data_IF_659071595551
#
_entry.id   IF_659071595551
#
_cell.length_a   1.000
_cell.length_b   1.000
_cell.length_c   1.000
_cell.angle_alpha   90.00
_cell.angle_beta   90.00
_cell.angle_gamma   90.00
#
_symmetry.space_group_name_H-M   'P 1'
#
loop_
_entity.id
_entity.type
_entity.pdbx_description
1 polymer ?
#
# COMPACT_ATOMS: atom_id res chain seq x y z
N UNK A 1 6.26 37.46 -1.97
CA UNK A 1 5.93 36.25 -1.59
C UNK A 1 7.12 35.45 -1.32
N UNK A 2 7.23 35.17 0.46
CA UNK A 2 8.61 34.73 0.82
C UNK A 2 8.79 32.87 -0.33
N UNK A 3 9.20 33.34 -1.05
CA UNK A 3 9.97 31.98 -1.83
C UNK A 3 10.73 30.99 -1.49
N UNK A 4 11.29 31.66 -0.04
CA UNK A 4 12.09 30.68 0.67
C UNK A 4 11.50 29.42 1.31
N UNK A 5 10.58 29.55 1.89
CA UNK A 5 9.34 28.48 2.43
C UNK A 5 9.14 27.39 1.39
N UNK A 6 8.65 27.36 0.15
CA UNK A 6 8.04 27.28 -1.08
C UNK A 6 8.91 26.08 -1.77
N UNK A 7 10.24 26.16 -1.70
CA UNK A 7 11.46 25.36 -2.62
C UNK A 7 11.25 24.70 -1.81
N UNK A 8 11.42 24.50 -0.26
CA UNK A 8 11.86 23.43 0.38
C UNK A 8 10.48 22.13 0.09
N UNK A 9 9.34 22.62 0.17
CA UNK A 9 8.06 21.38 -0.08
C UNK A 9 8.05 21.00 -1.34
N UNK A 10 8.13 22.02 -2.36
CA UNK A 10 8.42 21.16 -4.36
C UNK A 10 9.56 20.47 -4.15
N UNK A 11 10.72 20.47 -3.59
CA UNK A 11 12.05 19.10 -2.92
C UNK A 11 11.77 17.93 -2.38
N UNK A 12 11.22 18.73 -1.41
CA UNK A 12 10.42 17.12 -0.44
C UNK A 12 9.63 16.39 -1.30
N UNK A 13 8.46 17.15 -2.38
CA UNK A 13 7.70 16.00 -3.20
C UNK A 13 8.49 15.52 -4.05
N UNK A 14 9.16 16.37 -4.75
CA UNK A 14 10.35 15.69 -5.72
C UNK A 14 10.86 14.47 -4.77
N UNK A 15 11.48 14.07 -3.80
CA UNK A 15 11.87 13.29 -3.45
C UNK A 15 10.92 11.78 -3.37
N UNK A 16 9.41 12.33 -2.68
CA UNK A 16 8.74 11.41 -2.32
C UNK A 16 7.81 10.81 -3.49
N UNK A 17 7.79 11.35 -4.76
CA UNK A 17 7.73 10.81 -6.29
C UNK A 17 8.74 10.13 -6.61
N UNK A 18 10.01 10.50 -6.46
CA UNK A 18 10.88 9.42 -6.54
C UNK A 18 10.88 8.24 -6.06
N UNK A 19 11.04 8.42 -4.53
CA UNK A 19 10.85 7.04 -3.42
C UNK A 19 9.46 5.82 -4.26
N UNK A 20 8.19 6.60 -4.47
CA UNK A 20 7.10 6.07 -4.63
C UNK A 20 7.66 5.38 -6.04
N UNK A 21 7.80 5.73 -7.24
CA UNK A 21 8.12 5.21 -8.16
C UNK A 21 9.49 4.20 -8.16
N UNK A 22 10.07 5.00 -7.56
CA UNK A 22 11.32 3.19 -7.30
C UNK A 22 10.68 2.36 -6.51
N UNK A 23 9.81 2.35 -5.66
CA UNK A 23 9.20 1.56 -5.01
C UNK A 23 8.34 0.82 -6.01
N UNK A 24 7.38 1.06 -6.80
CA UNK A 24 6.67 0.57 -7.38
C UNK A 24 7.71 -0.63 -8.74
N UNK A 25 8.80 0.30 -9.04
CA UNK A 25 9.17 -0.55 -9.93
C UNK A 25 9.86 -1.52 -9.32
N UNK A 26 10.59 -1.32 -7.75
CA UNK A 26 11.07 -2.71 -7.11
C UNK A 26 9.91 -3.84 -7.34
N UNK A 27 8.71 -3.49 -7.10
CA UNK A 27 7.47 -4.37 -6.40
C UNK A 27 7.16 -5.09 -7.51
N UNK A 28 7.02 -4.23 -8.81
CA UNK A 28 6.90 -5.13 -9.72
C UNK A 28 7.94 -6.14 -10.08
N UNK A 29 9.59 -5.44 -10.31
CA UNK A 29 10.44 -6.57 -10.10
C UNK A 29 10.24 -8.56 -9.11
N UNK A 30 9.71 -7.89 -8.05
CA UNK A 30 9.67 -9.06 -7.28
C UNK A 30 8.56 -9.55 -7.49
N UNK A 31 7.60 -9.02 -7.92
CA UNK A 31 6.60 -9.86 -8.60
C UNK A 31 6.89 -10.57 -9.27
N UNK A 32 7.13 -10.16 -10.56
CA UNK A 32 7.57 -10.78 -11.77
C UNK A 32 8.46 -12.17 -11.45
N UNK A 33 9.67 -11.76 -10.36
CA UNK A 33 10.35 -13.34 -9.44
C UNK A 33 9.62 -14.01 -9.42
N UNK A 34 8.88 -13.92 -8.53
CA UNK A 34 8.20 -14.89 -7.62
C UNK A 34 7.35 -15.61 -8.45
N UNK A 35 6.17 -14.75 -9.27
CA UNK A 35 5.75 -15.44 -10.35
C UNK A 35 6.27 -16.78 -11.30
N UNK A 36 7.62 -15.90 -11.79
CA UNK A 36 8.83 -16.85 -12.63
C UNK A 36 8.86 -18.04 -11.88
N UNK A 37 9.37 -17.63 -10.57
CA UNK A 37 10.06 -18.98 -9.34
C UNK A 37 8.44 -19.94 -9.44
N UNK A 38 7.49 -19.76 -9.29
CA UNK A 38 6.09 -20.59 -9.23
C UNK A 38 5.99 -21.16 -10.05
N UNK A 39 6.22 -20.53 -11.41
CA UNK A 39 5.65 -21.44 -12.72
C UNK A 39 6.51 -22.43 -12.95
N UNK A 40 7.74 -22.68 -12.49
CA UNK A 40 8.73 -23.17 -12.72
C UNK A 40 9.15 -24.69 -11.81
N UNK A 41 8.59 -24.26 -10.65
CA UNK A 41 8.85 -24.92 -9.32
C UNK A 41 7.37 -25.35 -8.72
N UNK A 42 6.13 -25.03 -9.89
CA UNK A 42 4.67 -25.70 -9.24
C UNK A 42 3.94 -25.84 -10.04
N UNK A 43 4.85 -25.70 -11.15
CA UNK A 43 4.18 -26.80 -12.51
C UNK A 43 2.50 -25.34 -12.79
N UNK A 44 2.36 -24.72 -12.61
CA UNK A 44 1.57 -23.28 -13.38
C UNK A 44 1.73 -23.10 -14.73
N UNK A 45 1.05 -23.16 -15.48
CA UNK A 45 0.72 -22.42 -16.94
C UNK A 45 0.13 -21.43 -17.58
N UNK A 46 -0.45 -20.67 -16.36
CA UNK A 46 -0.52 -19.10 -16.80
C UNK A 46 -0.56 -18.19 -15.66
N UNK A 47 0.23 -16.69 -16.08
CA UNK A 47 0.62 -15.95 -14.98
C UNK A 47 -0.54 -15.17 -14.75
N UNK A 48 -1.58 -14.98 -15.24
CA UNK A 48 -3.37 -14.48 -15.67
C UNK A 48 -3.57 -14.54 -14.35
N UNK A 49 -3.45 -14.90 -13.25
CA UNK A 49 -4.22 -15.37 -11.98
C UNK A 49 -4.38 -14.38 -10.72
N UNK A 50 -5.28 -14.42 -10.19
CA UNK A 50 -5.91 -13.31 -9.51
C UNK A 50 -5.23 -13.28 -8.19
N UNK A 51 -5.00 -11.96 -7.23
CA UNK A 51 -4.22 -11.95 -6.20
C UNK A 51 -4.44 -12.95 -5.39
N UNK A 52 -5.76 -13.66 -5.44
CA UNK A 52 -6.02 -14.50 -4.03
C UNK A 52 -5.34 -15.96 -4.57
N UNK A 53 -5.18 -15.84 -6.09
CA UNK A 53 -4.29 -17.55 -6.25
C UNK A 53 -3.16 -17.20 -6.07
N UNK A 54 -2.38 -16.02 -6.07
CA UNK A 54 -1.15 -15.79 -5.40
C UNK A 54 -0.96 -16.21 -3.80
N UNK A 55 -1.67 -15.84 -3.38
CA UNK A 55 -1.70 -15.99 -2.02
C UNK A 55 -1.88 -17.23 -1.50
N UNK A 56 -2.89 -17.83 -1.96
CA UNK A 56 -3.04 -19.43 -1.65
C UNK A 56 -2.04 -20.26 -2.14
N UNK A 57 -1.53 -20.21 -3.22
CA UNK A 57 -0.48 -20.78 -3.60
C UNK A 57 0.71 -21.32 -2.83
N UNK A 58 1.05 -19.67 -1.82
CA UNK A 58 1.88 -20.04 -0.58
C UNK A 58 1.46 -20.77 0.67
N UNK A 59 0.51 -21.01 0.64
CA UNK A 59 -0.07 -21.70 2.14
C UNK A 59 -0.91 -23.22 1.87
N UNK A 60 -0.25 -23.61 0.57
CA UNK A 60 -1.01 -25.01 0.14
C UNK A 60 0.16 -25.85 -0.86
N UNK A 61 0.01 -26.86 -0.66
CA UNK A 61 1.42 -27.55 -1.44
C UNK A 61 0.39 -27.80 -2.86
N UNK A 62 -0.58 -28.21 -2.75
CA UNK A 62 -1.12 -28.08 -3.88
C UNK A 62 -2.64 -27.72 -3.88
N UNK A 63 -3.09 -27.64 -5.61
CA UNK A 63 -4.57 -27.63 -5.67
C UNK A 63 -5.74 -28.36 -4.87
N UNK A 64 -5.26 -29.54 -4.51
CA UNK A 64 -5.64 -30.90 -4.12
C UNK A 64 -5.74 -30.47 -2.60
N UNK A 65 -4.77 -29.59 -2.15
CA UNK A 65 -4.67 -29.85 -0.58
C UNK A 65 -6.10 -28.40 -0.41
N UNK A 66 -5.57 -27.21 -1.35
CA UNK A 66 -6.79 -26.01 -0.45
C UNK A 66 -7.76 -26.72 -1.06
N UNK A 67 -8.53 -27.15 -1.97
CA UNK A 67 -9.51 -28.08 -2.37
C UNK A 67 -10.49 -28.46 -1.07
N UNK A 68 -9.47 -29.43 -0.42
CA UNK A 68 -9.94 -30.45 0.22
C UNK A 68 -9.99 -29.85 1.47
N UNK A 69 -9.29 -29.04 1.78
CA UNK A 69 -9.95 -27.97 3.39
C UNK A 69 -11.33 -27.32 3.17
N UNK A 70 -11.47 -26.57 1.51
CA UNK A 70 -12.23 -25.64 1.59
C UNK A 70 -13.55 -26.52 1.16
N UNK A 71 -13.54 -28.08 1.27
CA UNK A 71 -14.63 -28.94 0.67
C UNK A 71 -15.00 -29.35 2.79
N UNK A 72 -13.95 -29.73 3.35
CA UNK A 72 -13.89 -29.79 5.15
C UNK A 72 -14.63 -28.84 5.35
N UNK A 73 -14.51 -27.45 5.04
CA UNK A 73 -14.87 -26.10 5.52
C UNK A 73 -16.52 -25.77 5.32
N UNK A 74 -17.25 -26.84 4.58
CA UNK A 74 -18.17 -26.44 3.39
C UNK A 74 -17.90 -25.06 2.61
N UNK A 75 -17.34 -24.74 2.54
CA UNK A 75 -16.69 -23.41 1.38
C UNK A 75 -17.22 -24.07 -0.07
N UNK A 76 -17.84 -24.37 -0.46
CA UNK A 76 -18.53 -25.07 -1.96
C UNK A 76 -17.86 -23.89 -2.47
N UNK A 77 -18.41 -22.54 -2.57
CA UNK A 77 -17.83 -21.20 -3.93
C UNK A 77 -16.48 -20.95 -3.68
N UNK A 78 -15.93 -21.50 -2.82
CA UNK A 78 -14.30 -21.11 -2.81
C UNK A 78 -13.19 -22.28 -3.27
N UNK A 79 -13.45 -23.07 -3.94
CA UNK A 79 -13.20 -24.39 -4.39
C UNK A 79 -12.80 -24.07 -5.86
N UNK A 80 -11.34 -24.15 -5.92
CA UNK A 80 -10.71 -23.78 -7.73
C UNK A 80 -11.13 -24.96 -8.41
N UNK A 81 -11.44 -24.60 -9.51
CA UNK A 81 -11.40 -25.30 -10.74
C UNK A 81 -9.91 -26.01 -11.44
N UNK A 82 -9.74 -26.94 -11.09
CA UNK A 82 -8.26 -27.55 -11.12
C UNK A 82 -7.84 -27.84 -12.49
N UNK A 83 -8.49 -27.46 -13.82
CA UNK A 83 -8.26 -27.15 -14.95
C UNK A 83 -7.28 -25.92 -15.26
N UNK A 84 -8.17 -25.17 -14.30
CA UNK A 84 -7.82 -23.73 -14.58
C UNK A 84 -6.93 -22.81 -13.61
N UNK A 85 -6.72 -23.63 -12.16
CA UNK A 85 -5.82 -23.46 -11.10
C UNK A 85 -4.86 -23.94 -10.51
N UNK A 86 -4.47 -25.12 -11.47
CA UNK A 86 -3.53 -26.01 -11.36
C UNK A 86 -2.20 -25.08 -10.44
N UNK A 87 -1.79 -26.34 -9.68
CA UNK A 87 -0.17 -25.73 -8.66
C UNK A 87 -0.03 -27.38 -8.01
N UNK A 88 0.91 -27.72 -8.05
CA UNK A 88 1.62 -28.92 -7.56
C UNK A 88 3.02 -28.57 -7.26
N UNK A 89 3.29 -27.88 -5.59
CA UNK A 89 4.81 -28.01 -5.17
C UNK A 89 5.80 -28.94 -5.27
N UNK A 90 6.93 -28.93 -6.18
CA UNK A 90 7.75 -30.04 -6.44
C UNK A 90 8.68 -30.74 -4.87
N UNK A 91 8.37 -29.31 -3.72
CA UNK A 91 9.18 -29.95 -2.48
C UNK A 91 8.07 -28.41 -1.28
N UNK A 92 8.14 -28.59 -0.45
CA UNK A 92 7.87 -27.88 0.81
C UNK A 92 8.91 -26.65 1.06
N UNK A 93 10.10 -26.93 0.48
CA UNK A 93 11.27 -25.90 0.85
C UNK A 93 11.03 -25.02 -0.60
N UNK A 94 10.50 -25.30 -1.52
CA UNK A 94 10.35 -24.25 -3.22
C UNK A 94 9.02 -23.64 -2.47
N UNK A 95 8.04 -24.34 -2.00
CA UNK A 95 6.50 -23.53 -1.11
C UNK A 95 6.99 -22.05 -0.30
N UNK A 96 7.73 -22.40 0.58
CA UNK A 96 8.04 -21.67 1.49
C UNK A 96 9.17 -20.25 1.22
N UNK A 97 10.17 -20.63 1.09
CA UNK A 97 10.62 -20.09 -0.72
C UNK A 97 9.81 -18.49 -1.32
N UNK A 98 8.77 -19.34 -2.14
CA UNK A 98 7.99 -18.44 -3.00
C UNK A 98 7.27 -18.15 -1.55
N UNK A 99 6.45 -18.35 -0.67
CA UNK A 99 6.19 -17.43 0.60
C UNK A 99 6.46 -16.28 0.83
N UNK A 100 8.18 -16.59 1.12
CA UNK A 100 8.73 -15.54 1.79
C UNK A 100 8.86 -14.22 0.83
N UNK A 101 9.25 -15.10 -0.72
CA UNK A 101 9.02 -13.85 -2.06
C UNK A 101 7.68 -12.97 -1.91
N UNK A 102 6.84 -13.75 -2.04
CA UNK A 102 5.63 -12.96 -2.16
C UNK A 102 5.40 -12.10 -0.80
N UNK A 103 5.32 -12.50 0.23
CA UNK A 103 5.20 -11.93 1.39
C UNK A 103 6.17 -10.25 1.53
N UNK A 104 7.49 -10.58 0.95
CA UNK A 104 7.95 -9.34 0.74
C UNK A 104 7.63 -8.22 -0.44
N UNK A 105 7.14 -9.13 -1.15
CA UNK A 105 6.56 -7.98 -2.46
C UNK A 105 5.12 -7.27 -2.29
N UNK A 106 4.56 -8.30 -0.93
CA UNK A 106 3.09 -7.59 -0.70
C UNK A 106 3.99 -5.95 0.63
N UNK A 107 4.49 -6.44 1.24
CA UNK A 107 5.77 -5.37 2.50
C UNK A 107 5.89 -4.47 0.94
N UNK A 108 6.42 -4.41 -0.16
CA UNK A 108 6.93 -3.22 -0.57
C UNK A 108 5.46 -2.18 -1.10
N UNK A 109 4.35 -2.99 -1.83
CA UNK A 109 3.27 -2.94 -2.73
C UNK A 109 2.70 -2.05 -1.31
N UNK A 110 2.89 -2.38 0.23
CA UNK A 110 1.91 -1.71 1.26
C UNK A 110 2.47 -0.39 1.63
N UNK A 111 3.83 -0.42 1.63
CA UNK A 111 4.96 0.63 1.88
C UNK A 111 4.72 1.97 0.98
N UNK A 112 4.72 1.29 -0.44
CA UNK A 112 4.33 2.29 -1.38
C UNK A 112 3.26 3.02 -1.15
N UNK A 113 1.44 2.09 -0.47
CA UNK A 113 0.66 2.90 -0.27
C UNK A 113 0.86 4.42 0.77
N UNK A 114 1.98 3.78 1.64
CA UNK A 114 1.77 4.73 2.73
C UNK A 114 2.62 6.26 2.22
N UNK A 115 3.36 5.92 1.06
CA UNK A 115 4.22 6.76 0.81
C UNK A 115 3.21 8.11 -0.27
N UNK A 116 2.32 6.64 -0.92
CA UNK A 116 0.94 7.94 -1.45
C UNK A 116 0.23 8.87 -0.39
N UNK A 117 -0.14 7.59 0.76
CA UNK A 117 -0.93 8.69 1.59
C UNK A 117 -0.42 10.12 2.19
N UNK A 118 1.60 9.76 2.20
CA UNK A 118 1.89 10.83 2.93
C UNK A 118 2.06 12.22 1.76
N UNK A 119 2.53 12.35 0.23
CA UNK A 119 2.02 12.46 -0.73
C UNK A 119 0.65 13.67 -0.65
N UNK A 120 -0.36 12.92 -0.18
CA UNK A 120 -1.58 13.58 -0.25
C UNK A 120 -1.56 14.49 1.15
N UNK A 121 -0.94 14.14 1.99
CA UNK A 121 -0.53 14.57 3.29
C UNK A 121 -0.22 16.17 2.98
N UNK A 122 1.29 15.55 2.70
CA UNK A 122 1.83 17.09 1.66
C UNK A 122 0.97 17.74 1.27
N UNK A 123 0.54 17.89 0.23
CA UNK A 123 -0.32 18.19 -0.68
C UNK A 123 -1.56 19.43 0.69
N UNK A 124 -2.02 18.52 1.06
CA UNK A 124 -3.15 19.22 2.67
C UNK A 124 -2.08 20.67 3.14
N UNK A 125 -1.39 20.32 4.05
CA UNK A 125 -0.05 20.93 4.41
C UNK A 125 0.68 22.25 3.95
N UNK A 126 1.08 21.84 2.07
CA UNK A 126 0.97 23.55 1.68
C UNK A 126 -0.32 23.86 1.26
N UNK A 127 -1.48 23.41 1.00
CA UNK A 127 -2.40 24.52 1.09
C UNK A 127 -3.08 25.25 1.78
N UNK A 128 -2.61 24.43 3.23
CA UNK A 128 -2.89 25.60 4.73
C UNK A 128 -2.10 26.29 4.90
N UNK A 129 -0.57 26.07 4.15
CA UNK A 129 0.57 27.44 4.61
C UNK A 129 -0.08 28.21 3.29
N UNK A 130 -0.45 28.16 2.22
CA UNK A 130 -0.42 28.73 0.98
C UNK A 130 -1.17 29.62 1.15
N UNK A 131 -2.36 29.19 2.35
CA UNK A 131 -3.75 30.03 2.44
C UNK A 131 -3.56 30.82 4.07
N UNK A 132 -2.78 30.07 4.64
CA UNK A 132 -2.41 31.28 5.78
C UNK A 132 -1.03 32.57 5.38
N UNK A 133 -0.55 32.28 4.44
CA UNK A 133 0.52 33.19 3.97
C UNK A 133 -0.32 34.00 3.36
N UNK A 134 -1.43 33.50 2.40
CA UNK A 134 -2.54 34.90 1.80
C UNK A 134 -3.19 35.64 2.78
N UNK A 135 -3.67 34.68 3.38
CA UNK A 135 -4.88 36.18 4.93
C UNK A 135 -3.45 36.87 5.25
N UNK A 136 -2.26 36.01 5.76
CA UNK A 136 -0.92 37.64 6.32
C UNK A 136 -0.87 38.64 5.54
N UNK A 137 -0.90 37.88 4.36
CA UNK A 137 -0.75 39.39 3.18
C UNK A 137 -1.92 40.14 3.02
N UNK A 138 -2.97 40.00 3.23
CA UNK A 138 -4.52 40.65 3.24
C UNK A 138 -4.32 41.18 4.87
N UNK A 139 -4.08 40.49 5.67
CA UNK A 139 -4.03 40.92 7.39
C UNK A 139 -3.36 42.46 7.24
N UNK A 140 -2.58 42.69 6.67
CA UNK A 140 -2.60 44.28 6.55
C UNK A 140 -3.87 45.09 6.37
N UNK A 141 -4.79 44.70 6.34
CA UNK A 141 -6.21 45.78 6.36
C UNK A 141 -7.32 44.53 7.28
N UNK A 142 -7.15 43.64 7.28
CA UNK A 142 -8.78 42.74 8.41
C UNK A 142 -7.65 42.26 9.66
N UNK A 143 -8.80 42.24 10.25
CA UNK A 143 -8.56 41.41 11.76
C UNK A 143 -8.57 39.89 11.99
N UNK A 144 -7.77 39.59 12.65
CA UNK A 144 -7.18 38.36 12.93
C UNK A 144 -8.49 36.66 13.14
N UNK A 145 -8.62 36.16 12.13
CA UNK A 145 -8.93 34.17 12.44
C UNK A 145 -8.33 33.24 12.51
N UNK A 146 -7.78 32.75 13.48
CA UNK A 146 -6.85 31.81 13.77
C UNK A 146 -7.76 30.17 13.66
N UNK A 147 -6.54 29.93 13.18
CA UNK A 147 -6.96 28.19 12.34
C UNK A 147 -6.09 27.72 13.42
N UNK A 148 -6.67 26.32 13.89
CA UNK A 148 -6.20 25.62 13.97
C UNK A 148 -5.86 23.98 13.45
N UNK A 149 -5.19 23.46 13.41
CA UNK A 149 -5.07 22.04 12.67
C UNK A 149 -3.87 21.18 13.13
N UNK A 150 -4.51 19.93 13.57
CA UNK A 150 -3.66 18.76 13.88
C UNK A 150 -3.80 17.61 13.00
N UNK A 151 -2.69 16.42 13.58
CA UNK A 151 -3.05 15.14 12.93
C UNK A 151 -2.89 14.03 14.21
N UNK A 152 -3.58 13.77 14.73
CA UNK A 152 -3.73 12.61 16.14
C UNK A 152 -4.07 11.29 15.16
N UNK A 153 -2.80 10.44 15.48
CA UNK A 153 -2.07 9.44 15.02
C UNK A 153 -3.14 8.63 16.25
N UNK A 154 -3.92 7.31 16.01
CA UNK A 154 -4.66 6.93 17.25
C UNK A 154 -4.41 5.25 16.79
N UNK A 155 -4.00 4.26 17.79
CA UNK A 155 -3.76 2.72 17.74
C UNK A 155 -5.39 2.17 18.12
N UNK A 156 -5.77 1.48 17.48
CA UNK A 156 -6.87 0.83 17.90
C UNK A 156 -6.36 -0.46 18.58
N UNK A 157 -7.31 -0.49 19.36
CA UNK A 157 -7.04 -2.09 20.37
C UNK A 157 -6.92 -3.13 19.37
N UNK A 158 -6.87 -3.39 18.17
CA UNK A 158 -7.34 -3.89 17.10
C UNK A 158 -6.06 -4.27 16.76
N UNK A 159 -5.03 -3.47 17.52
CA UNK A 159 -3.58 -2.67 16.15
C UNK A 159 -3.51 -2.13 15.28
N UNK A 160 -5.04 -1.89 14.56
CA UNK A 160 -4.81 -1.08 13.08
C UNK A 160 -4.33 0.97 13.53
N UNK A 161 -3.88 1.24 12.92
CA UNK A 161 -3.79 2.92 12.94
C UNK A 161 -5.12 3.42 12.52
N UNK A 162 -5.73 4.33 13.03
CA UNK A 162 -6.18 5.65 12.73
C UNK A 162 -5.96 7.05 12.49
N UNK A 163 -6.11 7.74 11.66
CA UNK A 163 -5.76 9.11 11.34
C UNK A 163 -6.27 10.00 11.30
N UNK A 164 -6.55 10.70 12.16
CA UNK A 164 -7.34 11.60 12.83
C UNK A 164 -6.91 12.77 12.19
N UNK A 165 -7.85 13.68 11.34
CA UNK A 165 -7.62 14.99 11.07
C UNK A 165 -8.35 15.98 11.27
N UNK A 166 -7.93 16.99 12.52
CA UNK A 166 -8.94 17.94 12.63
C UNK A 166 -8.32 19.01 12.51
N UNK A 167 -9.83 19.94 12.26
CA UNK A 167 -9.25 21.34 12.03
C UNK A 167 -10.31 22.81 12.80
N UNK A 168 -10.56 23.69 13.18
CA UNK A 168 -10.52 24.26 14.24
C UNK A 168 -10.60 25.43 13.44
N UNK A 169 -11.61 26.48 13.48
CA UNK A 169 -11.99 27.78 13.09
C UNK A 169 -12.59 28.33 14.66
N UNK A 170 -11.28 29.51 14.71
CA UNK A 170 -12.04 30.49 15.55
C UNK A 170 -12.67 31.59 15.22
N UNK A 171 -13.85 32.39 14.89
CA UNK A 171 -14.02 33.36 14.34
C UNK A 171 -14.27 34.55 15.65
N UNK A 172 -13.38 35.40 15.27
CA UNK A 172 -13.51 36.85 16.15
C UNK A 172 -14.50 37.76 15.95
#
# INVERSE_FOLDING_TARGET
>A
GDYSTGKYFTIAEGMIWGSYLGMQSYARHIEANYKNYAISQANITDDKKNSDFWSNLGKYNSVYDYNNEKLIMGQYNNIYDVEKFYWNWQDVDSRIRYRSNWKSAETVKNNSKIILATLVLNRFASAINAARQVSKYNKGNLESSEYNFGVLLDQAPDNSSNINLFFQLELK
#
